data_IF_854535014828
#
_entry.id   IF_854535014828
#
_cell.length_a   1.000
_cell.length_b   1.000
_cell.length_c   1.000
_cell.angle_alpha   90.00
_cell.angle_beta   90.00
_cell.angle_gamma   90.00
#
_symmetry.space_group_name_H-M   'P 1'
#
loop_
_entity.id
_entity.type
_entity.pdbx_description
1 polymer ?
#
# COMPACT_ATOMS: atom_id res chain seq x y z
N UNK A 1 30.41 -24.07 -44.35
CA UNK A 1 30.48 -23.72 -42.91
C UNK A 1 29.88 -22.72 -42.44
N UNK A 2 28.97 -22.79 -41.55
CA UNK A 2 28.16 -21.65 -40.91
C UNK A 2 28.43 -21.53 -39.61
N UNK A 3 29.48 -20.51 -39.25
CA UNK A 3 28.71 -20.06 -37.82
C UNK A 3 29.72 -18.59 -37.95
N UNK A 4 29.06 -17.29 -37.01
CA UNK A 4 28.67 -17.99 -36.11
C UNK A 4 27.53 -16.22 -35.63
N UNK A 5 26.26 -16.78 -35.25
CA UNK A 5 25.55 -15.09 -34.97
C UNK A 5 25.87 -14.79 -33.32
N UNK A 6 26.04 -13.81 -33.26
CA UNK A 6 26.33 -12.87 -32.20
C UNK A 6 25.15 -13.29 -31.03
N UNK A 7 25.72 -13.79 -29.52
CA UNK A 7 25.02 -13.95 -28.38
C UNK A 7 24.64 -12.50 -27.87
N UNK A 8 23.46 -12.05 -27.93
CA UNK A 8 23.53 -10.40 -27.52
C UNK A 8 22.39 -11.44 -26.02
N UNK A 9 23.40 -11.09 -25.02
CA UNK A 9 23.17 -11.37 -23.71
C UNK A 9 21.98 -10.07 -22.88
N UNK A 10 21.01 -10.24 -23.01
CA UNK A 10 19.79 -9.25 -21.67
C UNK A 10 20.33 -9.26 -20.58
N UNK A 11 21.05 -8.69 -19.58
CA UNK A 11 20.92 -9.22 -18.18
C UNK A 11 19.52 -8.78 -17.98
N UNK A 12 18.61 -9.76 -17.34
CA UNK A 12 17.46 -9.63 -16.13
C UNK A 12 18.10 -9.21 -15.41
N UNK A 13 17.56 -7.79 -15.42
CA UNK A 13 17.55 -6.67 -14.02
C UNK A 13 16.78 -7.67 -13.15
N UNK A 14 17.00 -8.69 -12.30
CA UNK A 14 16.40 -8.82 -11.06
C UNK A 14 16.19 -7.97 -10.19
N UNK A 15 14.98 -6.81 -10.52
CA UNK A 15 14.82 -5.98 -9.02
C UNK A 15 14.00 -6.92 -7.70
N UNK A 16 14.93 -6.77 -6.95
CA UNK A 16 14.53 -7.70 -5.69
C UNK A 16 13.65 -6.62 -4.72
N UNK A 17 13.11 -6.01 -5.03
CA UNK A 17 11.62 -5.67 -3.64
C UNK A 17 11.07 -5.84 -2.64
N UNK A 18 12.57 -5.71 -1.91
CA UNK A 18 12.57 -5.87 -0.59
C UNK A 18 11.80 -5.49 0.45
N UNK A 19 10.63 -6.07 0.49
CA UNK A 19 9.15 -5.73 1.33
C UNK A 19 9.74 -5.86 2.50
N UNK A 20 9.49 -4.61 3.15
CA UNK A 20 9.82 -4.86 4.77
C UNK A 20 9.01 -4.37 5.61
N UNK A 21 7.89 -5.87 5.64
CA UNK A 21 6.54 -5.42 6.69
C UNK A 21 6.51 -5.51 8.27
N UNK A 22 7.20 -4.36 8.85
CA UNK A 22 7.18 -4.32 10.16
C UNK A 22 6.02 -4.52 10.67
N UNK A 23 5.91 -5.79 11.11
CA UNK A 23 4.13 -6.06 11.92
C UNK A 23 4.66 -5.71 13.41
N UNK A 24 4.65 -4.40 13.61
CA UNK A 24 4.55 -4.05 15.25
C UNK A 24 3.26 -4.30 16.10
N UNK A 25 3.30 -5.58 16.39
CA UNK A 25 2.12 -6.19 17.58
C UNK A 25 2.10 -5.44 19.15
N UNK A 26 1.15 -4.28 19.17
CA UNK A 26 0.58 -4.30 20.47
C UNK A 26 -0.96 -4.88 20.90
N UNK A 27 -0.68 -5.44 22.06
CA UNK A 27 -1.97 -6.35 22.05
C UNK A 27 -2.35 -5.59 23.42
N UNK A 28 -3.98 -4.42 23.23
CA UNK A 28 -4.13 -3.60 23.98
C UNK A 28 -5.96 -3.63 24.06
N UNK A 29 -6.42 -3.45 24.76
CA UNK A 29 -7.82 -3.80 25.62
C UNK A 29 -8.46 -2.66 24.96
N UNK A 30 -9.58 -3.09 24.10
CA UNK A 30 -10.49 -2.75 23.74
C UNK A 30 -10.64 -2.38 22.22
N UNK A 31 -11.51 -2.69 21.23
CA UNK A 31 -11.93 -2.52 19.78
C UNK A 31 -11.27 -3.28 18.70
N UNK A 32 -10.13 -3.51 19.06
CA UNK A 32 -8.76 -3.88 18.30
C UNK A 32 -8.12 -4.75 18.43
N UNK A 33 -7.96 -6.19 17.96
CA UNK A 33 -6.51 -7.00 18.11
C UNK A 33 -5.35 -7.12 17.89
N UNK A 34 -5.28 -6.54 16.50
CA UNK A 34 -4.34 -6.16 15.92
C UNK A 34 -3.72 -5.12 15.44
N UNK A 35 -2.45 -4.54 15.39
CA UNK A 35 -2.61 -3.06 15.02
C UNK A 35 -0.93 -3.66 13.85
N UNK A 36 -0.88 -2.80 12.50
CA UNK A 36 0.23 -3.03 11.99
C UNK A 36 0.37 -1.90 11.27
N UNK A 37 2.15 -2.05 10.93
CA UNK A 37 2.56 -0.43 9.91
C UNK A 37 3.36 -0.99 9.03
N UNK A 38 3.17 -0.68 7.98
CA UNK A 38 3.89 -1.03 6.47
C UNK A 38 4.74 -0.08 6.19
N UNK A 39 5.87 -0.11 5.50
CA UNK A 39 6.41 0.74 5.50
C UNK A 39 7.21 -0.02 3.74
N UNK A 40 6.99 0.21 2.75
CA UNK A 40 7.60 0.23 1.59
C UNK A 40 8.02 1.33 1.32
N UNK A 41 9.49 1.26 0.92
CA UNK A 41 10.45 2.27 0.16
C UNK A 41 11.52 1.83 -0.80
N UNK A 42 11.76 2.42 -1.38
CA UNK A 42 13.07 2.59 -2.51
C UNK A 42 14.47 3.01 -1.46
N UNK A 43 14.57 3.76 -0.66
CA UNK A 43 15.54 3.79 0.12
C UNK A 43 16.78 3.15 0.41
N UNK A 44 16.32 1.71 0.35
CA UNK A 44 17.25 0.69 0.01
C UNK A 44 18.06 0.31 -1.01
N UNK A 45 17.59 0.98 -1.56
CA UNK A 45 18.26 0.71 -3.23
C UNK A 45 18.27 1.89 -3.75
N UNK A 46 19.72 2.68 -4.17
CA UNK A 46 19.83 3.54 -4.62
C UNK A 46 19.75 4.03 -6.08
N UNK A 47 18.03 4.33 -6.46
CA UNK A 47 17.60 3.85 -7.60
C UNK A 47 16.09 4.50 -7.67
N UNK A 48 15.92 5.54 -7.54
CA UNK A 48 14.39 6.14 -7.73
C UNK A 48 13.46 6.16 -9.01
N UNK A 49 13.60 4.72 -9.16
CA UNK A 49 12.81 4.44 -10.59
C UNK A 49 11.25 3.96 -10.39
N UNK A 50 10.24 4.92 -9.91
CA UNK A 50 9.11 4.78 -10.33
C UNK A 50 7.97 4.86 -9.19
N UNK A 51 8.44 4.33 -7.91
CA UNK A 51 7.80 3.80 -6.46
C UNK A 51 8.75 4.60 -5.59
N UNK A 52 8.20 5.26 -5.37
CA UNK A 52 9.36 5.97 -4.27
C UNK A 52 8.64 5.54 -2.80
N UNK A 53 7.94 5.47 -2.35
CA UNK A 53 7.26 5.43 -0.79
C UNK A 53 5.85 5.18 -0.74
N UNK A 54 5.84 3.67 0.51
CA UNK A 54 4.33 3.22 0.78
C UNK A 54 4.57 3.49 2.22
N UNK A 55 3.33 4.18 2.56
CA UNK A 55 2.81 4.07 4.54
C UNK A 55 1.78 3.61 5.01
N UNK A 56 1.51 2.67 5.67
CA UNK A 56 0.13 2.08 5.84
C UNK A 56 0.48 2.05 7.39
N UNK A 57 -1.08 2.17 8.07
CA UNK A 57 -1.25 2.01 9.47
C UNK A 57 -2.89 1.36 9.24
N UNK A 58 -2.78 -0.12 9.84
CA UNK A 58 -3.92 -1.16 9.38
C UNK A 58 -4.00 -1.55 10.84
N UNK A 59 -5.47 -1.62 11.42
CA UNK A 59 -5.94 -2.40 12.22
C UNK A 59 -7.15 -3.28 11.71
N UNK A 60 -6.92 -4.51 13.27
CA UNK A 60 -7.67 -5.68 12.54
C UNK A 60 -8.36 -5.75 13.96
N UNK A 61 -9.40 -6.04 13.66
CA UNK A 61 -10.40 -6.90 14.78
C UNK A 61 -10.52 -8.21 13.95
N UNK A 62 -10.69 -9.47 15.05
CA UNK A 62 -9.99 -10.59 14.57
C UNK A 62 -10.82 -11.54 15.32
N UNK A 63 -12.01 -12.44 15.17
CA UNK A 63 -12.42 -13.47 15.99
C UNK A 63 -12.39 -14.86 15.63
N UNK A 64 -12.35 -15.64 15.88
CA UNK A 64 -12.15 -17.17 15.87
C UNK A 64 -13.53 -17.89 16.56
N UNK A 65 -14.28 -17.00 17.66
CA UNK A 65 -14.91 -17.01 18.47
C UNK A 65 -16.52 -17.02 17.84
N UNK A 66 -17.42 -17.70 18.06
CA UNK A 66 -18.60 -17.67 17.43
C UNK A 66 -19.48 -16.58 18.40
N UNK A 67 -19.13 -16.52 19.51
CA UNK A 67 -19.97 -15.60 20.56
C UNK A 67 -19.41 -14.33 20.57
N UNK A 68 -18.21 -14.27 19.82
CA UNK A 68 -17.64 -12.73 19.61
C UNK A 68 -17.27 -12.30 18.19
N UNK A 69 -18.21 -12.77 17.35
CA UNK A 69 -17.56 -11.93 15.97
C UNK A 69 -17.28 -10.46 15.79
N UNK A 70 -16.49 -9.90 15.02
CA UNK A 70 -16.56 -8.85 14.44
C UNK A 70 -17.86 -8.45 14.08
N UNK A 71 -18.17 -7.27 14.40
CA UNK A 71 -19.76 -6.67 13.58
C UNK A 71 -19.11 -5.86 12.26
N UNK A 72 -19.73 -6.36 11.16
CA UNK A 72 -19.61 -5.60 9.93
C UNK A 72 -20.23 -3.85 9.95
N UNK A 73 -19.70 -2.85 9.52
CA UNK A 73 -20.35 -1.70 9.22
C UNK A 73 -20.74 -1.42 8.14
N UNK A 74 -20.64 0.12 7.78
CA UNK A 74 -21.51 0.56 6.97
C UNK A 74 -20.96 0.85 5.79
N UNK A 75 -19.48 0.45 5.52
CA UNK A 75 -18.41 0.57 4.59
C UNK A 75 -18.81 -0.59 3.71
N UNK A 76 -19.32 -1.61 4.03
CA UNK A 76 -19.63 -3.21 3.60
C UNK A 76 -20.74 -3.42 3.07
N UNK A 77 -21.65 -2.84 3.60
CA UNK A 77 -23.11 -3.05 3.66
C UNK A 77 -24.27 -3.24 2.92
N UNK A 78 -23.64 -2.41 1.63
CA UNK A 78 -24.29 -2.80 0.45
C UNK A 78 -24.14 -4.27 -0.30
N UNK A 79 -22.95 -4.66 0.10
CA UNK A 79 -22.84 -5.98 -0.68
C UNK A 79 -22.88 -7.32 0.48
N UNK A 80 -23.27 -7.00 1.66
CA UNK A 80 -23.42 -8.46 3.08
C UNK A 80 -24.10 -9.36 2.35
N UNK A 81 -25.13 -9.28 1.44
CA UNK A 81 -25.74 -10.31 0.73
C UNK A 81 -25.24 -11.00 -0.42
N UNK A 82 -24.20 -10.53 -0.61
CA UNK A 82 -23.14 -11.56 -0.99
C UNK A 82 -22.60 -12.51 -0.52
N UNK A 83 -22.47 -12.79 0.82
CA UNK A 83 -21.55 -12.67 1.62
C UNK A 83 -22.74 -14.81 1.66
N UNK A 84 -21.59 -15.61 2.19
CA UNK A 84 -22.49 -17.69 2.11
C UNK A 84 -22.94 -17.07 3.37
N UNK A 85 -24.07 -17.72 3.65
CA UNK A 85 -24.84 -17.84 4.53
C UNK A 85 -25.27 -18.73 5.82
N UNK A 86 -23.79 -19.66 5.28
CA UNK A 86 -23.48 -21.11 5.82
C UNK A 86 -22.93 -20.05 7.36
N UNK A 87 -22.44 -21.49 8.32
CA UNK A 87 -21.96 -21.15 9.20
C UNK A 87 -20.75 -20.54 9.46
N UNK A 88 -20.49 -19.05 9.62
CA UNK A 88 -19.01 -18.54 9.94
C UNK A 88 -18.15 -19.15 11.28
N UNK A 89 -17.15 -19.75 10.76
CA UNK A 89 -16.58 -20.13 11.91
C UNK A 89 -14.79 -19.09 12.02
N UNK A 90 -15.13 -17.87 11.57
CA UNK A 90 -14.44 -16.66 11.30
C UNK A 90 -14.46 -15.38 11.13
N UNK A 91 -14.72 -14.26 11.10
CA UNK A 91 -14.14 -12.87 10.85
C UNK A 91 -13.41 -12.12 11.11
N UNK A 92 -12.88 -11.15 10.12
CA UNK A 92 -12.13 -10.20 10.39
C UNK A 92 -12.68 -9.01 9.55
N UNK A 93 -12.25 -7.44 10.68
CA UNK A 93 -12.66 -6.43 10.57
C UNK A 93 -11.06 -5.80 10.15
N UNK A 94 -10.92 -5.43 8.69
CA UNK A 94 -9.42 -4.25 8.88
C UNK A 94 -9.95 -3.03 7.97
N UNK A 95 -9.18 -2.60 8.82
CA UNK A 95 -9.47 -1.05 8.59
C UNK A 95 -7.73 -0.30 7.87
N UNK A 96 -7.49 0.32 7.00
CA UNK A 96 -6.34 0.45 6.75
C UNK A 96 -5.98 2.15 6.15
N UNK A 97 -5.09 3.40 6.65
CA UNK A 97 -5.13 4.36 6.25
C UNK A 97 -3.95 4.26 5.40
N UNK A 98 -3.22 4.54 4.13
CA UNK A 98 -1.65 4.61 3.31
C UNK A 98 -2.03 5.38 2.42
N UNK A 99 -0.84 6.07 2.40
CA UNK A 99 -0.08 6.96 1.51
C UNK A 99 0.56 5.87 0.26
N UNK A 100 0.74 6.49 -0.56
CA UNK A 100 1.48 5.96 -2.04
C UNK A 100 1.89 6.97 -2.79
N UNK A 101 3.52 6.91 -3.07
CA UNK A 101 4.04 7.72 -3.54
C UNK A 101 4.68 7.59 -5.11
N UNK A 102 4.15 8.27 -6.31
CA UNK A 102 5.03 8.17 -7.47
C UNK A 102 5.87 9.12 -7.60
N UNK A 103 7.03 8.80 -8.10
CA UNK A 103 8.25 9.76 -8.68
C UNK A 103 8.63 9.50 -9.48
N UNK A 104 9.02 10.81 -10.69
CA UNK A 104 9.93 10.83 -11.36
C UNK A 104 11.48 10.12 -11.15
N UNK A 105 12.39 9.12 -12.57
CA UNK A 105 13.55 9.16 -12.33
C UNK A 105 14.55 10.02 -11.72
N UNK A 106 14.21 11.36 -12.09
CA UNK A 106 15.09 12.93 -11.62
C UNK A 106 13.98 13.10 -10.80
N UNK A 107 14.46 13.41 -9.55
CA UNK A 107 13.49 14.06 -8.65
C UNK A 107 13.94 15.28 -8.42
N UNK A 108 14.75 16.14 -9.39
CA UNK A 108 15.71 16.92 -9.27
C UNK A 108 15.22 18.52 -10.30
N UNK A 109 14.22 17.49 -10.71
CA UNK A 109 13.48 18.55 -12.81
C UNK A 109 12.11 19.34 -11.85
N UNK A 110 11.97 20.15 -12.08
CA UNK A 110 10.65 20.63 -11.67
C UNK A 110 9.35 20.55 -12.52
N UNK A 111 9.93 19.43 -14.22
CA UNK A 111 9.01 18.73 -15.15
C UNK A 111 9.31 18.05 -15.35
N UNK A 112 8.55 17.26 -14.80
CA UNK A 112 9.14 15.71 -15.65
C UNK A 112 9.20 15.38 -17.26
N UNK A 113 9.34 14.62 -17.81
CA UNK A 113 9.30 14.54 -19.26
C UNK A 113 8.15 14.05 -19.45
N UNK A 114 7.53 13.81 -20.90
CA UNK A 114 6.13 13.39 -20.81
C UNK A 114 6.24 12.29 -20.87
N UNK A 115 7.70 11.27 -21.01
CA UNK A 115 7.49 9.47 -21.14
C UNK A 115 7.82 9.53 -19.69
N UNK A 116 8.24 10.06 -18.63
CA UNK A 116 8.30 9.67 -17.33
C UNK A 116 6.92 9.76 -16.11
N UNK A 117 6.88 9.01 -15.21
CA UNK A 117 5.93 8.87 -14.34
C UNK A 117 5.93 10.83 -13.61
N UNK A 118 4.75 11.66 -13.62
CA UNK A 118 4.51 12.89 -12.72
C UNK A 118 4.54 12.10 -11.52
N UNK A 119 4.70 13.49 -10.51
CA UNK A 119 4.83 13.56 -9.36
C UNK A 119 3.12 13.22 -9.12
N UNK A 120 2.72 12.22 -8.19
CA UNK A 120 1.54 11.99 -7.87
C UNK A 120 1.89 11.08 -6.51
N UNK A 121 0.86 11.99 -5.44
CA UNK A 121 0.62 10.53 -4.21
C UNK A 121 -0.89 10.45 -4.31
N UNK A 122 -1.33 9.41 -3.65
CA UNK A 122 -2.39 8.92 -3.54
C UNK A 122 -3.04 8.64 -1.89
N UNK A 123 -3.32 9.19 -1.31
CA UNK A 123 -4.19 9.14 -0.04
C UNK A 123 -5.46 7.84 0.00
N UNK A 124 -5.33 6.99 0.80
CA UNK A 124 -6.58 6.06 0.79
C UNK A 124 -7.13 5.74 2.39
N UNK A 125 -8.22 5.51 2.23
CA UNK A 125 -8.56 4.43 2.83
C UNK A 125 -9.31 3.70 2.77
N UNK A 126 -9.33 2.05 2.58
CA UNK A 126 -9.47 0.81 3.04
C UNK A 126 -10.18 0.49 4.18
N UNK A 127 -11.23 -0.25 3.81
CA UNK A 127 -11.97 -1.18 4.76
C UNK A 127 -12.35 -2.08 3.65
N UNK A 128 -12.21 -3.64 4.91
CA UNK A 128 -12.62 -5.05 4.90
C UNK A 128 -13.34 -5.66 5.55
N UNK A 129 -14.33 -6.18 5.41
CA UNK A 129 -14.74 -7.38 6.19
C UNK A 129 -14.71 -8.97 5.19
N UNK A 130 -14.03 -9.62 6.30
CA UNK A 130 -13.67 -10.89 5.53
C UNK A 130 -14.75 -11.89 6.71
N UNK A 131 -15.13 -13.27 6.26
CA UNK A 131 -15.98 -13.93 7.12
C UNK A 131 -15.21 -15.35 6.40
N UNK A 132 -15.49 -16.31 7.01
CA UNK A 132 -14.31 -17.79 6.73
C UNK A 132 -15.14 -18.77 7.43
N UNK A 133 -15.64 -19.85 6.52
CA UNK A 133 -16.34 -21.05 7.49
C UNK A 133 -15.09 -22.44 6.67
N UNK A 134 -15.77 -23.55 6.77
CA UNK A 134 -15.05 -24.76 6.57
C UNK A 134 -14.38 -24.87 5.18
N UNK A 135 -15.59 -24.27 4.24
CA UNK A 135 -15.46 -24.86 2.89
C UNK A 135 -14.35 -23.26 1.81
N UNK A 136 -14.73 -21.71 2.63
CA UNK A 136 -15.20 -20.86 1.73
C UNK A 136 -14.76 -19.43 2.73
N UNK A 137 -13.80 -18.73 1.99
CA UNK A 137 -13.43 -17.68 2.51
C UNK A 137 -14.15 -16.07 1.79
N UNK A 138 -15.42 -15.58 2.07
CA UNK A 138 -15.61 -14.60 1.58
C UNK A 138 -14.89 -13.35 1.78
N UNK A 139 -15.23 -11.85 1.33
CA UNK A 139 -14.70 -10.60 1.51
C UNK A 139 -15.20 -9.60 0.32
N UNK A 140 -15.70 -8.53 1.65
CA UNK A 140 -16.24 -7.31 0.80
C UNK A 140 -15.08 -6.33 1.51
N UNK A 141 -14.58 -5.41 0.38
CA UNK A 141 -13.94 -4.68 0.28
C UNK A 141 -14.33 -2.91 -0.07
N UNK A 142 -13.61 -1.79 0.48
CA UNK A 142 -14.95 -0.50 0.01
C UNK A 142 -13.14 0.20 0.30
N UNK A 143 -12.64 0.70 -1.20
CA UNK A 143 -11.42 1.57 -1.35
C UNK A 143 -12.10 3.18 -1.30
N UNK A 144 -11.59 3.66 -0.87
CA UNK A 144 -11.60 5.80 -1.28
C UNK A 144 -10.24 6.27 -0.65
N UNK A 145 -10.18 7.27 -1.77
CA UNK A 145 -8.68 7.76 -2.06
C UNK A 145 -9.15 9.44 -2.49
N UNK A 146 -7.97 9.95 -2.51
CA UNK A 146 -7.68 11.26 -3.16
C UNK A 146 -6.26 11.22 -3.79
N UNK A 147 -6.10 12.02 -5.10
CA UNK A 147 -4.94 11.62 -5.76
C UNK A 147 -4.63 13.50 -6.12
N UNK A 148 -3.30 14.07 -5.68
CA UNK A 148 -3.14 15.15 -5.94
C UNK A 148 -2.44 16.03 -4.80
N UNK A 149 -2.67 17.21 -4.27
CA UNK A 149 -1.47 17.81 -3.51
C UNK A 149 -2.19 17.75 -1.73
N UNK A 150 -3.98 17.30 -1.73
CA UNK A 150 -4.54 17.05 -0.66
C UNK A 150 -4.31 15.71 0.22
N UNK A 151 -3.56 14.90 -1.13
CA UNK A 151 -3.16 13.61 -0.20
C UNK A 151 -1.28 13.51 0.32
N UNK A 152 -1.24 15.20 0.33
CA UNK A 152 0.35 15.41 1.53
C UNK A 152 1.64 14.91 0.70
N UNK A 153 1.82 14.52 -0.45
CA UNK A 153 2.79 13.83 -0.97
C UNK A 153 4.06 14.67 -0.57
N UNK A 154 4.50 16.02 -1.04
CA UNK A 154 5.01 16.95 -1.22
C UNK A 154 5.62 16.95 0.01
N UNK A 155 5.02 16.91 1.15
CA UNK A 155 5.24 17.13 2.68
C UNK A 155 5.67 15.94 3.38
N UNK A 156 5.27 14.68 2.87
CA UNK A 156 5.88 13.69 3.33
C UNK A 156 7.32 13.32 2.47
N UNK A 157 7.52 13.15 1.44
CA UNK A 157 8.52 13.32 0.87
C UNK A 157 9.85 14.43 1.73
N UNK A 158 9.97 15.44 1.33
CA UNK A 158 10.35 16.07 1.68
C UNK A 158 11.11 16.31 2.95
N UNK A 159 9.95 16.01 4.18
CA UNK A 159 10.24 15.63 5.31
C UNK A 159 10.61 14.36 5.96
N UNK A 160 10.89 13.37 5.11
CA UNK A 160 11.63 11.64 4.82
C UNK A 160 13.12 12.22 4.31
N UNK A 161 13.23 13.01 2.63
CA UNK A 161 14.48 13.46 2.02
C UNK A 161 15.27 14.15 3.39
N UNK A 162 14.55 15.15 3.74
CA UNK A 162 15.10 16.47 5.04
C UNK A 162 15.86 15.46 6.30
N UNK A 163 15.23 14.05 6.76
CA UNK A 163 15.60 13.44 7.78
C UNK A 163 16.55 12.79 7.88
N UNK A 164 16.69 12.06 6.29
CA UNK A 164 17.54 11.27 6.24
C UNK A 164 18.96 11.49 5.11
N UNK A 165 19.09 13.54 4.68
CA UNK A 165 19.79 14.47 4.02
C UNK A 165 19.73 13.85 2.43
N UNK A 166 19.14 13.43 1.73
CA UNK A 166 18.93 12.94 0.45
C UNK A 166 18.95 14.26 -0.66
N UNK A 167 18.25 14.27 -1.49
CA UNK A 167 17.99 15.40 -2.65
C UNK A 167 16.85 15.87 -2.04
N UNK A 168 16.45 17.16 -2.50
CA UNK A 168 15.04 17.89 -2.38
C UNK A 168 14.15 17.49 -3.58
N UNK A 169 13.54 16.78 -3.53
CA UNK A 169 12.65 16.72 -4.93
C UNK A 169 11.83 18.05 -5.31
N UNK A 170 12.07 18.99 -6.33
CA UNK A 170 11.43 19.95 -7.17
C UNK A 170 10.20 20.02 -7.68
N UNK A 171 9.56 18.51 -8.35
CA UNK A 171 8.73 18.37 -8.94
C UNK A 171 7.18 18.88 -9.34
N UNK A 172 7.12 18.76 -7.48
CA UNK A 172 5.93 18.90 -6.88
C UNK A 172 4.55 19.87 -7.38
N UNK A 173 4.80 20.91 -7.78
CA UNK A 173 4.36 22.37 -8.03
C UNK A 173 3.56 21.67 -9.87
N UNK A 174 4.11 20.16 -10.63
CA UNK A 174 3.57 19.86 -11.57
C UNK A 174 2.84 18.39 -11.43
N UNK A 175 2.52 18.28 -10.09
CA UNK A 175 1.69 17.06 -9.49
C UNK A 175 0.56 16.86 -10.29
N UNK A 176 -0.11 15.48 -10.52
CA UNK A 176 -1.47 14.81 -10.98
C UNK A 176 -2.80 15.83 -9.54
#
# INVERSE_FOLDING_TARGET
MRRGLGKVSFPFLFVLMMQLSCVAVAEQDDDFDWIAVTLDNDLFVSNDNGYTNGFYVTALDLSDNKEYMPTNDFWVWPLLWTLDDSEVEGAVNVYSIGQTLLSPSDIMIEVSAENELPYAELLTFFNTYLTANVNTADRISTTIGIIGPWALGEETQKTVHKAIGADEPQGWDTQL
#
